data_IF_979304089425
#
_entry.id   IF_979304089425
#
_cell.length_a   1.000
_cell.length_b   1.000
_cell.length_c   1.000
_cell.angle_alpha   90.00
_cell.angle_beta   90.00
_cell.angle_gamma   90.00
#
_symmetry.space_group_name_H-M   'P 1'
#
loop_
_entity.id
_entity.type
_entity.pdbx_description
1 polymer ?
#
# COMPACT_ATOMS: atom_id res chain seq x y z
N UNK A 1 12.30 -40.92 9.28
CA UNK A 1 12.44 -39.16 10.43
C UNK A 1 13.29 -38.51 9.04
N UNK A 2 13.15 -38.27 8.36
CA UNK A 2 13.99 -37.45 7.57
C UNK A 2 13.73 -35.94 6.72
N UNK A 3 12.76 -36.06 6.65
CA UNK A 3 11.54 -34.77 5.77
C UNK A 3 11.26 -33.52 6.83
N UNK A 4 11.88 -33.13 7.72
CA UNK A 4 11.43 -31.94 8.74
C UNK A 4 12.91 -31.00 8.62
N UNK A 5 14.07 -31.64 8.65
CA UNK A 5 15.28 -31.02 8.70
C UNK A 5 15.14 -29.98 7.17
N UNK A 6 14.86 -30.89 6.33
CA UNK A 6 15.47 -30.29 4.62
C UNK A 6 14.77 -29.18 4.47
N UNK A 7 13.17 -28.96 5.04
CA UNK A 7 12.11 -27.67 4.68
C UNK A 7 12.96 -26.78 5.65
N UNK A 8 13.15 -26.15 6.87
CA UNK A 8 14.14 -25.89 7.59
C UNK A 8 15.04 -25.01 7.18
N UNK A 9 15.54 -25.79 6.62
CA UNK A 9 17.22 -25.55 6.08
C UNK A 9 16.85 -24.65 4.86
N UNK A 10 15.70 -25.11 4.06
CA UNK A 10 15.70 -24.60 2.99
C UNK A 10 14.73 -23.21 2.97
N UNK A 11 14.05 -22.71 4.25
CA UNK A 11 13.30 -21.81 4.20
C UNK A 11 14.23 -21.01 4.84
N UNK A 12 15.92 -20.87 5.81
CA UNK A 12 16.51 -20.30 6.10
C UNK A 12 17.48 -19.68 5.09
N UNK A 13 18.13 -20.54 3.78
CA UNK A 13 18.42 -20.24 2.71
C UNK A 13 17.65 -19.46 1.71
N UNK A 14 16.36 -19.64 1.61
CA UNK A 14 15.66 -18.81 0.94
C UNK A 14 15.41 -16.83 1.37
N UNK A 15 15.30 -17.16 2.81
CA UNK A 15 15.38 -16.09 3.81
C UNK A 15 16.87 -14.95 3.27
N UNK A 16 17.68 -16.04 3.20
CA UNK A 16 19.09 -15.20 3.20
C UNK A 16 18.87 -14.23 2.07
N UNK A 17 18.79 -15.33 0.78
CA UNK A 17 18.67 -14.77 -0.54
C UNK A 17 17.42 -13.75 -0.47
N UNK A 18 16.85 -13.31 0.15
CA UNK A 18 15.51 -12.54 -0.55
C UNK A 18 15.99 -11.36 0.86
N UNK A 19 16.98 -11.20 1.68
CA UNK A 19 17.94 -9.91 2.46
C UNK A 19 19.25 -9.91 1.72
N UNK A 20 19.60 -10.86 1.08
CA UNK A 20 20.64 -9.98 0.10
C UNK A 20 20.13 -9.71 -1.12
N UNK A 21 19.13 -10.06 -1.62
CA UNK A 21 18.57 -9.18 -3.09
C UNK A 21 18.19 -7.85 -2.41
N UNK A 22 17.39 -7.58 -0.92
CA UNK A 22 17.65 -6.58 -0.55
C UNK A 22 18.19 -5.57 -0.49
N UNK A 23 19.74 -5.91 0.21
CA UNK A 23 20.52 -5.16 0.30
C UNK A 23 21.20 -4.75 -1.25
N UNK A 24 21.11 -5.88 -2.13
CA UNK A 24 21.95 -5.40 -3.40
C UNK A 24 21.11 -4.47 -4.32
N UNK A 25 19.68 -4.66 -4.36
CA UNK A 25 18.76 -3.03 -4.68
C UNK A 25 19.14 -2.13 -4.09
N UNK A 26 19.35 -1.72 -2.65
CA UNK A 26 20.00 -0.82 -1.88
C UNK A 26 20.73 -0.46 -2.70
N UNK A 27 21.75 -1.25 -2.52
CA UNK A 27 23.53 -0.83 -2.75
C UNK A 27 23.75 -0.13 -4.30
N UNK A 28 22.75 -0.92 -5.22
CA UNK A 28 22.48 -0.81 -6.65
C UNK A 28 22.04 0.79 -6.90
N UNK A 29 20.89 1.29 -5.99
CA UNK A 29 19.98 2.18 -5.93
C UNK A 29 18.79 1.84 -7.11
N UNK A 30 18.41 0.34 -6.78
CA UNK A 30 16.95 0.31 -8.09
C UNK A 30 16.17 0.94 -7.72
N UNK A 31 15.40 1.46 -8.58
CA UNK A 31 13.84 1.78 -8.12
C UNK A 31 12.88 1.00 -8.59
N UNK A 32 11.69 0.95 -8.46
CA UNK A 32 10.64 0.62 -9.06
C UNK A 32 10.60 0.98 -10.79
N UNK A 33 10.53 -0.47 -11.48
CA UNK A 33 10.71 0.15 -13.01
C UNK A 33 12.17 -0.43 -13.34
N UNK A 34 12.87 -0.74 -12.71
CA UNK A 34 14.54 -1.11 -12.96
C UNK A 34 14.48 -2.62 -12.56
N UNK A 35 15.13 -2.81 -13.94
CA UNK A 35 15.70 -4.33 -14.47
C UNK A 35 16.59 -4.63 -13.09
N UNK A 36 16.04 -6.12 -12.47
CA UNK A 36 16.80 -6.89 -11.96
C UNK A 36 18.17 -7.28 -12.64
N UNK A 37 19.63 -7.79 -11.88
CA UNK A 37 20.41 -8.54 -12.26
C UNK A 37 19.70 -9.58 -13.21
N UNK A 38 20.19 -10.87 -13.90
CA UNK A 38 19.97 -12.20 -14.51
C UNK A 38 20.09 -13.03 -13.71
N UNK A 39 19.27 -14.41 -13.57
CA UNK A 39 19.73 -15.47 -12.99
C UNK A 39 20.59 -15.94 -12.66
N UNK A 40 21.73 -15.54 -13.94
CA UNK A 40 23.01 -15.69 -13.72
C UNK A 40 23.90 -15.10 -12.69
N UNK A 41 23.89 -13.72 -13.19
CA UNK A 41 24.56 -12.70 -12.62
C UNK A 41 23.90 -12.89 -10.64
N UNK A 42 22.66 -13.03 -10.78
CA UNK A 42 22.20 -13.26 -9.25
C UNK A 42 23.04 -14.38 -8.16
N UNK A 43 23.41 -15.20 -9.14
CA UNK A 43 23.51 -16.18 -8.72
C UNK A 43 25.27 -16.35 -8.50
N UNK A 44 25.83 -15.88 -9.18
CA UNK A 44 27.47 -15.28 -8.82
C UNK A 44 27.83 -14.10 -7.86
N UNK A 45 26.79 -13.33 -8.25
CA UNK A 45 26.97 -12.09 -6.78
C UNK A 45 26.50 -12.62 -5.50
N UNK A 46 25.66 -13.72 -5.44
CA UNK A 46 25.26 -14.00 -4.11
C UNK A 46 25.68 -15.13 -3.64
N UNK A 47 26.60 -16.41 -4.40
CA UNK A 47 27.19 -17.16 -4.25
C UNK A 47 26.45 -18.26 -3.75
N UNK A 48 25.32 -18.89 -4.62
CA UNK A 48 24.14 -19.28 -4.39
C UNK A 48 23.85 -20.63 -5.67
N UNK A 49 23.03 -21.54 -5.07
CA UNK A 49 22.38 -22.09 -6.37
C UNK A 49 21.80 -21.64 -7.58
N UNK A 50 21.14 -21.98 -8.30
CA UNK A 50 20.30 -21.39 -9.75
C UNK A 50 19.00 -21.49 -9.47
N UNK A 51 19.31 -22.95 -8.47
CA UNK A 51 17.22 -23.07 -8.35
C UNK A 51 16.71 -22.39 -7.16
N UNK A 52 18.14 -22.12 -6.01
CA UNK A 52 17.77 -21.24 -5.31
C UNK A 52 17.43 -19.99 -5.58
N UNK A 53 18.40 -19.21 -6.09
CA UNK A 53 18.12 -17.86 -6.94
C UNK A 53 16.50 -17.66 -7.87
N UNK A 54 16.09 -18.99 -8.49
CA UNK A 54 15.10 -19.02 -9.10
C UNK A 54 13.37 -19.04 -8.65
N UNK A 55 13.68 -19.95 -7.13
CA UNK A 55 12.64 -19.93 -6.19
C UNK A 55 12.78 -18.50 -5.40
N UNK A 56 13.57 -17.54 -4.80
CA UNK A 56 13.69 -17.04 -4.57
C UNK A 56 12.80 -15.56 -5.04
N UNK A 57 13.38 -15.39 -6.39
CA UNK A 57 12.68 -14.81 -7.73
C UNK A 57 10.70 -15.47 -7.37
N UNK A 58 10.49 -16.48 -7.68
CA UNK A 58 9.47 -16.45 -8.51
C UNK A 58 8.26 -16.29 -7.03
N UNK A 59 9.21 -16.49 -5.80
CA UNK A 59 8.18 -15.69 -4.12
C UNK A 59 7.99 -14.36 -4.00
N UNK A 60 9.04 -13.65 -5.18
CA UNK A 60 9.23 -12.47 -5.10
C UNK A 60 8.13 -11.94 -5.77
N UNK A 61 8.29 -12.07 -7.08
CA UNK A 61 7.23 -12.13 -8.07
C UNK A 61 5.55 -12.79 -7.74
N UNK A 62 5.34 -13.65 -6.87
CA UNK A 62 4.19 -14.21 -5.95
C UNK A 62 3.78 -13.05 -5.06
N UNK A 63 4.55 -12.40 -4.76
CA UNK A 63 4.51 -11.47 -3.80
C UNK A 63 3.98 -10.19 -4.41
N UNK A 64 4.44 -9.83 -5.92
CA UNK A 64 4.40 -8.90 -6.32
C UNK A 64 5.42 -7.61 -6.27
N UNK A 65 6.34 -7.88 -6.01
CA UNK A 65 7.38 -7.22 -5.31
C UNK A 65 8.24 -6.97 -6.64
N UNK A 66 8.25 -8.17 -7.76
CA UNK A 66 8.95 -7.85 -8.91
C UNK A 66 8.11 -8.59 -10.15
N UNK A 67 8.37 -8.29 -11.68
CA UNK A 67 7.61 -8.91 -12.27
C UNK A 67 8.52 -9.38 -13.14
N UNK A 68 8.46 -10.75 -13.84
CA UNK A 68 9.09 -10.85 -15.09
C UNK A 68 8.68 -10.68 -16.25
N UNK A 69 9.09 -10.24 -17.19
CA UNK A 69 9.12 -9.83 -18.89
C UNK A 69 9.70 -10.63 -19.80
N UNK A 70 9.12 -11.26 -20.62
CA UNK A 70 9.40 -12.33 -20.92
C UNK A 70 10.36 -11.92 -22.10
N UNK A 71 11.42 -12.22 -22.09
CA UNK A 71 12.09 -12.24 -23.37
C UNK A 71 13.08 -10.56 -22.76
N UNK A 72 12.29 -9.67 -21.68
CA UNK A 72 13.03 -8.50 -21.47
C UNK A 72 13.60 -8.59 -20.13
N UNK A 73 13.55 -9.47 -18.99
CA UNK A 73 13.84 -9.78 -17.80
C UNK A 73 12.92 -9.84 -16.72
N UNK A 74 13.55 -9.35 -16.01
CA UNK A 74 12.80 -9.53 -14.15
C UNK A 74 13.18 -8.24 -13.86
N UNK A 75 12.16 -7.25 -13.24
CA UNK A 75 11.78 -6.15 -13.32
C UNK A 75 11.36 -5.75 -11.67
N UNK A 76 12.07 -4.91 -11.08
CA UNK A 76 11.32 -4.37 -9.51
C UNK A 76 10.06 -3.48 -9.70
N UNK A 77 8.87 -3.85 -9.26
CA UNK A 77 7.63 -3.14 -9.01
C UNK A 77 7.09 -2.08 -7.79
N UNK A 78 6.50 -1.22 -8.20
CA UNK A 78 5.94 -0.50 -7.30
C UNK A 78 5.06 -1.11 -6.39
N UNK A 79 5.55 -1.16 -4.85
CA UNK A 79 5.07 -2.02 -3.87
C UNK A 79 3.22 -1.67 -3.90
N UNK A 80 2.37 -1.33 -4.65
CA UNK A 80 1.16 -1.25 -4.82
C UNK A 80 0.31 -2.59 -4.61
N UNK A 81 0.64 -3.71 -3.11
CA UNK A 81 -0.02 -4.35 -2.20
C UNK A 81 -0.86 -5.59 -2.92
N UNK A 82 -1.56 -5.24 -4.22
CA UNK A 82 -2.41 -5.70 -4.58
C UNK A 82 -2.19 -7.49 -4.76
N UNK A 83 -1.40 -8.44 -5.21
CA UNK A 83 -1.23 -9.55 -5.20
C UNK A 83 -1.21 -10.21 -3.87
N UNK A 84 -0.17 -9.52 -2.78
CA UNK A 84 0.03 -10.44 -1.39
C UNK A 84 -1.27 -10.24 -0.65
N UNK A 85 -2.28 -9.05 -0.76
CA UNK A 85 -3.33 -8.30 -0.52
C UNK A 85 -4.26 -9.16 -0.58
N UNK A 86 -4.37 -9.94 -1.75
CA UNK A 86 -5.36 -10.63 -2.54
C UNK A 86 -5.10 -11.90 -1.95
N UNK A 87 -4.04 -12.61 -1.92
CA UNK A 87 -3.46 -13.92 -1.10
C UNK A 87 -4.16 -13.71 0.04
N UNK A 88 -3.60 -13.05 1.45
CA UNK A 88 -3.51 -13.59 2.36
C UNK A 88 -5.37 -12.69 2.67
N UNK A 89 -5.89 -11.80 2.40
CA UNK A 89 -7.01 -11.95 2.12
C UNK A 89 -8.44 -13.09 2.03
N UNK A 90 -8.05 -13.56 1.18
CA UNK A 90 -8.80 -15.16 1.15
C UNK A 90 -8.23 -16.05 2.34
N UNK A 91 -7.44 -15.67 3.17
CA UNK A 91 -6.88 -16.81 4.49
C UNK A 91 -7.58 -15.70 5.95
N UNK A 92 -7.31 -14.60 5.85
CA UNK A 92 -7.67 -13.56 6.50
C UNK A 92 -8.68 -13.17 7.21
N UNK A 93 -9.54 -12.64 5.99
CA UNK A 93 -10.62 -11.91 5.68
C UNK A 93 -11.78 -12.07 5.83
N UNK A 94 -11.93 -13.87 6.30
CA UNK A 94 -13.00 -14.82 5.59
C UNK A 94 -14.31 -14.47 6.99
N UNK A 95 -14.33 -14.01 8.18
CA UNK A 95 -15.40 -13.59 9.01
C UNK A 95 -15.72 -11.63 8.96
N UNK A 96 -16.84 -11.90 9.22
CA UNK A 96 -17.66 -10.47 9.38
C UNK A 96 -16.83 -9.69 10.22
N UNK A 97 -16.22 -10.19 11.62
CA UNK A 97 -15.72 -9.58 12.37
C UNK A 97 -14.37 -8.68 11.81
N UNK A 98 -13.40 -9.67 10.78
CA UNK A 98 -12.12 -9.21 10.26
C UNK A 98 -12.12 -7.97 9.42
N UNK A 99 -13.57 -7.86 8.69
CA UNK A 99 -14.02 -7.03 8.12
C UNK A 99 -14.18 -5.21 8.32
N UNK A 100 -14.93 -5.76 9.47
CA UNK A 100 -14.50 -4.40 10.50
C UNK A 100 -13.55 -4.03 10.76
N UNK A 101 -12.90 -4.18 11.60
CA UNK A 101 -11.46 -4.29 11.43
C UNK A 101 -10.47 -3.51 10.74
N UNK A 102 -10.89 -3.89 9.43
CA UNK A 102 -10.12 -3.25 8.32
C UNK A 102 -10.77 -2.19 8.59
N UNK A 103 -12.08 -1.82 8.41
CA UNK A 103 -13.06 -0.19 8.16
C UNK A 103 -12.23 0.07 9.29
N UNK A 104 -11.89 -0.39 10.50
CA UNK A 104 -12.38 0.53 11.57
C UNK A 104 -10.69 1.43 11.48
N UNK A 105 -9.51 0.25 10.76
CA UNK A 105 -8.51 0.67 11.19
C UNK A 105 -7.70 2.13 9.57
N UNK A 106 -8.77 1.38 8.59
CA UNK A 106 -8.70 2.41 7.79
C UNK A 106 -9.08 3.84 8.19
N UNK A 107 -10.27 3.58 8.85
CA UNK A 107 -11.00 5.11 9.39
C UNK A 107 -10.24 5.82 10.18
N UNK A 108 -9.36 5.14 10.87
CA UNK A 108 -8.35 5.57 12.17
C UNK A 108 -6.78 6.12 11.84
N UNK A 109 -6.69 5.37 10.71
CA UNK A 109 -5.97 6.10 10.06
C UNK A 109 -5.83 6.94 9.11
N UNK A 110 -7.17 7.11 8.36
CA UNK A 110 -7.71 8.46 8.06
C UNK A 110 -7.52 9.77 8.83
N UNK A 111 -8.23 9.44 9.87
CA UNK A 111 -8.57 10.55 10.94
C UNK A 111 -7.13 11.10 11.30
N UNK A 112 -6.31 10.41 11.39
CA UNK A 112 -4.72 10.54 12.10
C UNK A 112 -3.87 11.63 10.83
N UNK A 113 -4.33 10.78 9.44
CA UNK A 113 -3.35 12.08 8.14
C UNK A 113 -3.89 12.70 8.49
N UNK A 114 -5.58 13.28 8.59
CA UNK A 114 -6.25 14.87 8.96
C UNK A 114 -4.92 15.83 10.15
N UNK A 115 -5.31 14.86 11.19
CA UNK A 115 -4.05 15.89 12.15
C UNK A 115 -2.64 16.19 12.14
N UNK A 116 -2.15 15.17 11.21
CA UNK A 116 -0.78 15.13 10.66
C UNK A 116 -0.43 16.29 9.49
N UNK A 117 -1.99 16.75 8.78
CA UNK A 117 -2.21 17.46 8.02
C UNK A 117 -1.97 18.88 8.59
N UNK A 118 -2.73 19.16 9.18
CA UNK A 118 -3.02 19.96 10.34
C UNK A 118 -2.23 20.76 10.87
N UNK A 119 -0.97 19.64 11.69
CA UNK A 119 0.35 19.60 12.09
C UNK A 119 1.48 20.62 11.54
N UNK A 120 1.61 19.90 10.16
CA UNK A 120 2.84 19.90 9.15
C UNK A 120 2.24 21.80 8.51
N UNK A 121 1.00 21.63 8.40
CA UNK A 121 0.86 23.36 8.30
C UNK A 121 1.40 23.66 6.61
N UNK A 122 1.00 22.63 5.67
CA UNK A 122 1.42 23.04 4.58
C UNK A 122 -0.04 23.45 3.72
N UNK A 123 -0.11 25.10 3.64
CA UNK A 123 -1.12 25.80 3.33
C UNK A 123 -0.98 25.52 2.25
N UNK A 124 0.35 25.20 1.25
CA UNK A 124 0.02 25.50 -0.46
C UNK A 124 0.00 24.61 -0.96
N UNK A 125 -0.10 23.18 -0.18
CA UNK A 125 -0.21 21.84 -0.83
C UNK A 125 -1.88 21.38 -0.47
N UNK A 126 -2.08 22.12 0.20
CA UNK A 126 -3.56 21.98 0.71
C UNK A 126 -4.53 23.36 0.00
N UNK A 127 -3.83 24.34 -0.42
CA UNK A 127 -4.94 25.10 -2.00
C UNK A 127 -4.86 23.96 -2.75
N UNK A 128 -3.74 23.53 -3.43
CA UNK A 128 -3.71 22.77 -4.47
C UNK A 128 -4.55 21.57 -4.56
N UNK A 129 -4.46 21.08 -3.62
CA UNK A 129 -5.74 20.09 -3.32
C UNK A 129 -7.27 20.54 -3.35
N UNK A 130 -7.27 21.95 -2.79
CA UNK A 130 -8.60 22.56 -2.93
C UNK A 130 -8.99 22.33 -4.02
N UNK A 131 -8.23 23.33 -5.10
CA UNK A 131 -8.20 23.38 -6.56
C UNK A 131 -8.46 22.55 -7.06
N UNK A 132 -7.97 21.67 -7.03
CA UNK A 132 -8.42 20.19 -7.84
C UNK A 132 -9.36 19.62 -7.32
N UNK A 133 -10.05 19.16 -5.83
CA UNK A 133 -10.95 18.92 -5.69
C UNK A 133 -12.44 19.36 -6.18
N UNK A 134 -12.10 21.04 -6.40
CA UNK A 134 -13.09 21.92 -7.03
C UNK A 134 -13.34 21.63 -8.37
N UNK A 135 -12.00 21.59 -9.34
CA UNK A 135 -12.56 21.41 -10.39
C UNK A 135 -12.57 20.09 -11.20
N UNK A 136 -12.40 18.54 -10.76
CA UNK A 136 -12.25 17.60 -11.06
C UNK A 136 -13.27 16.85 -10.28
N UNK A 137 -14.17 15.82 -10.83
CA UNK A 137 -14.44 14.66 -10.83
C UNK A 137 -13.53 13.52 -10.41
N UNK A 138 -13.94 13.10 -9.09
CA UNK A 138 -13.35 12.09 -8.11
C UNK A 138 -14.00 11.34 -7.75
N UNK A 139 -13.30 9.86 -7.38
CA UNK A 139 -14.31 8.94 -6.45
C UNK A 139 -13.27 9.17 -5.01
N UNK A 140 -13.95 8.11 -4.19
CA UNK A 140 -13.51 8.26 -2.63
C UNK A 140 -12.29 7.96 -2.33
N UNK A 141 -12.06 7.12 -2.89
CA UNK A 141 -10.39 6.35 -2.83
C UNK A 141 -9.24 7.83 -3.68
N UNK A 142 -9.28 8.10 -4.39
CA UNK A 142 -8.91 9.15 -5.41
C UNK A 142 -9.09 10.42 -4.00
N UNK A 143 -9.89 10.80 -3.98
CA UNK A 143 -9.97 11.91 -2.36
C UNK A 143 -9.29 11.70 -1.19
N UNK A 144 -9.50 10.58 -0.74
CA UNK A 144 -8.17 9.93 0.61
C UNK A 144 -6.84 9.37 0.05
N UNK A 145 -6.86 8.85 -1.13
CA UNK A 145 -5.29 8.95 -1.41
C UNK A 145 -4.37 10.25 -1.33
N UNK A 146 -5.60 11.63 -1.95
CA UNK A 146 -4.43 12.72 -1.80
C UNK A 146 -4.65 13.05 -0.39
N UNK A 147 -5.57 13.09 0.56
CA UNK A 147 -5.47 12.84 2.27
C UNK A 147 -4.30 12.62 2.46
N UNK A 148 -3.98 11.20 2.62
CA UNK A 148 -3.03 10.46 3.27
C UNK A 148 -1.50 10.69 2.33
N UNK A 149 -1.57 10.82 0.96
CA UNK A 149 -0.01 11.73 0.59
C UNK A 149 -0.05 12.77 1.06
N UNK A 150 -0.85 14.15 1.08
CA UNK A 150 -0.87 15.14 1.97
C UNK A 150 -0.09 14.78 3.62
N UNK A 151 -0.76 13.94 4.52
CA UNK A 151 -0.19 13.63 5.53
C UNK A 151 1.90 13.34 5.84
N UNK A 152 2.29 13.10 3.85
CA UNK A 152 3.48 12.65 3.98
C UNK A 152 4.27 12.06 5.04
N UNK A 153 3.47 10.69 5.29
CA UNK A 153 3.71 9.99 5.84
C UNK A 153 3.92 8.56 4.45
N UNK A 154 5.16 8.47 4.45
CA UNK A 154 5.08 7.23 3.43
C UNK A 154 4.72 5.83 3.66
N UNK A 155 4.93 5.77 5.15
CA UNK A 155 4.77 4.20 5.54
C UNK A 155 3.07 4.44 5.95
N UNK A 156 2.19 5.18 6.66
CA UNK A 156 0.96 4.93 6.43
C UNK A 156 0.80 5.21 4.85
N UNK A 157 1.03 5.93 3.80
CA UNK A 157 0.25 5.56 2.69
C UNK A 157 0.32 4.12 2.14
N UNK A 158 1.78 3.58 2.48
CA UNK A 158 1.89 2.09 1.97
C UNK A 158 0.80 1.47 2.74
N UNK A 159 0.45 1.06 4.09
CA UNK A 159 -0.37 0.54 4.99
C UNK A 159 -1.96 0.96 4.70
N UNK A 160 -2.66 2.20 4.30
CA UNK A 160 -3.18 2.67 3.80
C UNK A 160 -3.61 2.13 1.87
N UNK A 161 -2.83 1.96 1.36
CA UNK A 161 -3.18 1.29 0.09
C UNK A 161 -3.18 -0.11 -0.10
N UNK A 162 -2.90 -0.71 1.02
CA UNK A 162 -2.86 -2.34 1.73
C UNK A 162 -4.45 -2.53 2.09
N UNK A 163 -5.21 -1.61 2.98
CA UNK A 163 -6.33 -1.35 3.45
C UNK A 163 -6.99 -1.54 2.34
N UNK A 164 -6.73 0.08 1.13
CA UNK A 164 -7.61 -0.08 0.30
C UNK A 164 -8.27 -0.97 -0.55
N UNK A 165 -7.18 -2.25 -0.56
CA UNK A 165 -6.87 -3.39 -1.37
C UNK A 165 -8.03 -4.28 -0.76
N UNK A 166 -8.05 -4.29 0.63
CA UNK A 166 -8.86 -5.26 1.16
C UNK A 166 -10.16 -4.98 1.14
N UNK A 167 -10.07 -3.06 1.22
CA UNK A 167 -11.39 -3.45 0.64
C UNK A 167 -12.13 -3.29 -0.53
N UNK A 168 -11.65 -3.57 -1.62
CA UNK A 168 -11.93 -3.48 -2.64
C UNK A 168 -12.16 -4.90 -2.76
N UNK A 169 -11.56 -6.27 -2.41
CA UNK A 169 -11.95 -7.55 -2.63
C UNK A 169 -13.29 -8.18 -1.47
N UNK A 170 -13.51 -7.04 -0.67
CA UNK A 170 -14.58 -7.47 0.22
C UNK A 170 -15.63 -7.02 -0.60
N UNK A 171 -15.84 -6.19 -1.43
CA UNK A 171 -17.26 -5.61 -2.91
C UNK A 171 -18.28 -5.18 -1.45
N UNK A 172 -17.79 -3.92 -1.09
CA UNK A 172 -18.46 -3.61 -0.15
C UNK A 172 -18.82 -2.18 -1.01
N UNK A 173 -20.04 -2.45 -1.01
CA UNK A 173 -21.30 -1.47 -2.08
C UNK A 173 -20.55 0.22 -1.60
N UNK A 174 -19.79 0.95 -1.84
CA UNK A 174 -19.55 2.72 -1.48
C UNK A 174 -20.86 4.08 -2.10
N UNK A 175 -21.30 4.04 -0.75
CA UNK A 175 -21.98 4.83 -1.35
C UNK A 175 -21.17 6.24 -1.69
N UNK A 176 -21.60 6.68 -2.75
CA UNK A 176 -20.56 8.11 -3.18
C UNK A 176 -21.25 9.33 -2.10
N UNK A 177 -20.24 9.99 -1.53
CA UNK A 177 -20.82 11.40 -0.95
C UNK A 177 -20.94 12.78 -2.11
N UNK A 178 -21.90 13.40 -1.73
CA UNK A 178 -21.79 14.75 -2.34
C UNK A 178 -20.90 15.55 -2.20
N UNK A 179 -20.32 16.03 -3.01
CA UNK A 179 -19.09 16.72 -3.58
C UNK A 179 -18.64 17.24 -2.81
N UNK A 180 -19.96 18.23 -2.05
CA UNK A 180 -19.86 18.97 -1.43
C UNK A 180 -19.68 18.82 0.37
N UNK A 181 -19.56 17.79 0.41
CA UNK A 181 -19.24 17.00 1.91
C UNK A 181 -17.41 17.11 1.93
N UNK A 182 -16.85 16.28 0.77
CA UNK A 182 -15.69 16.93 0.59
C UNK A 182 -14.89 18.11 0.44
N UNK A 183 -15.73 18.82 -0.15
CA UNK A 183 -15.11 20.45 -0.07
C UNK A 183 -14.92 20.73 1.56
N UNK A 184 -16.60 20.81 2.31
CA UNK A 184 -16.12 20.88 3.84
C UNK A 184 -15.30 20.90 4.56
N UNK A 185 -14.38 19.47 4.56
CA UNK A 185 -13.54 18.42 4.86
C UNK A 185 -12.37 19.19 4.71
N UNK A 186 -12.27 19.72 3.63
CA UNK A 186 -11.11 20.61 3.66
C UNK A 186 -11.08 22.16 3.25
N UNK A 187 -12.05 22.69 3.54
CA UNK A 187 -12.19 23.99 3.96
C UNK A 187 -12.26 23.76 6.08
N UNK A 188 -12.66 22.90 6.43
CA UNK A 188 -12.27 22.53 7.82
C UNK A 188 -10.64 22.63 7.51
N UNK A 189 -9.77 22.03 6.87
CA UNK A 189 -8.76 21.56 7.48
C UNK A 189 -7.61 23.10 6.94
N UNK A 190 -8.39 23.67 5.94
CA UNK A 190 -7.84 24.86 5.89
C UNK A 190 -8.31 25.99 7.07
N UNK A 191 -8.94 26.28 7.59
CA UNK A 191 -9.17 26.89 8.85
C UNK A 191 -8.52 26.40 9.85
N UNK A 192 -7.98 25.25 10.06
CA UNK A 192 -7.60 24.35 11.09
C UNK A 192 -8.62 24.25 12.09
N UNK A 193 -10.26 24.30 11.84
CA UNK A 193 -10.67 23.70 12.36
C UNK A 193 -10.69 22.44 13.13
N UNK A 194 -10.65 22.17 14.09
CA UNK A 194 -10.58 20.84 14.35
C UNK A 194 -11.75 19.79 14.92
N UNK A 195 -13.14 20.61 15.55
CA UNK A 195 -14.39 20.42 15.50
C UNK A 195 -15.07 20.17 14.25
N UNK A 196 -15.08 21.42 13.11
CA UNK A 196 -15.15 21.03 11.60
C UNK A 196 -14.70 19.94 10.79
N UNK A 197 -13.35 19.22 11.27
CA UNK A 197 -12.92 18.75 10.64
C UNK A 197 -13.28 16.75 10.88
N UNK A 198 -13.40 16.95 12.26
CA UNK A 198 -13.54 15.34 13.28
C UNK A 198 -15.42 15.24 12.39
N UNK A 199 -16.42 16.29 12.39
CA UNK A 199 -17.45 16.67 12.16
C UNK A 199 -17.82 15.92 10.62
N UNK A 200 -17.05 16.82 9.60
CA UNK A 200 -17.32 16.72 8.10
C UNK A 200 -16.58 15.30 7.97
N UNK A 201 -15.58 15.07 8.46
CA UNK A 201 -15.11 13.49 8.09
C UNK A 201 -16.27 12.40 8.96
N UNK A 202 -16.64 12.73 9.94
CA UNK A 202 -17.47 11.74 10.72
C UNK A 202 -18.90 11.73 9.42
N UNK A 203 -19.18 12.74 9.12
CA UNK A 203 -20.54 12.71 7.87
C UNK A 203 -20.00 11.90 6.57
N UNK A 204 -18.89 11.88 6.01
CA UNK A 204 -18.03 11.32 5.51
C UNK A 204 -18.29 9.61 5.10
N UNK A 205 -17.07 9.24 6.37
CA UNK A 205 -17.66 7.96 6.82
C UNK A 205 -18.82 7.52 7.32
N UNK A 206 -19.52 7.94 7.94
CA UNK A 206 -21.19 7.42 8.11
C UNK A 206 -21.68 7.11 6.99
N UNK A 207 -21.39 7.91 5.78
CA UNK A 207 -22.27 7.19 4.26
C UNK A 207 -21.74 6.31 3.67
N UNK A 208 -20.48 6.10 4.11
CA UNK A 208 -19.89 5.07 3.55
C UNK A 208 -19.83 3.76 4.21
N UNK A 209 -20.10 3.83 5.43
CA UNK A 209 -20.56 2.48 6.17
C UNK A 209 -21.87 1.53 6.15
N UNK A 210 -22.08 1.96 5.31
CA UNK A 210 -23.74 1.33 4.98
C UNK A 210 -24.06 0.33 3.34
#
# INVERSE_FOLDING_TARGET
MKNVNTSQENSKVYLEIVKQLRLMIHSDNLKPGDKLPSERELTERLNVGRSSVREALRSLELLGLIETRRGEGTFIRDFKGHRLVELISTFILQDEEAKKDVHELKYLIELDCLRLIVQRNNDEKLNNFYQWVTTNDFDDDEYFFNIVTLSENRLILRIWLILKDYDAVLKIAKKVAPKEKYIALIESLLNKDQAGIISSFNSLRKLSSY
#
